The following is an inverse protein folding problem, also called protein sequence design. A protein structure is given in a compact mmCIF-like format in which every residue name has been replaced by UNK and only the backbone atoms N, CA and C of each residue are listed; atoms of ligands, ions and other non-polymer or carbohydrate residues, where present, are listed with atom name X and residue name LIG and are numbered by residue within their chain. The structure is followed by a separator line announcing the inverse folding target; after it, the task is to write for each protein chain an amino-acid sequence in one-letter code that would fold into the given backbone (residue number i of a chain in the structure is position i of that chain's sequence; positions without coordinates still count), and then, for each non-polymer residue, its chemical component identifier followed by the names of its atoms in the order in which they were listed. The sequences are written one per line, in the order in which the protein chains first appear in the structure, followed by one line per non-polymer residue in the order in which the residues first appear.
data_IF_482744637765
#
_entry.id   IF_482744637765
#
_cell.length_a   1.000
_cell.length_b   1.000
_cell.length_c   1.000
_cell.angle_alpha   90.00
_cell.angle_beta   90.00
_cell.angle_gamma   90.00
#
_symmetry.space_group_name_H-M   'P 1'
#
loop_
_entity.id
_entity.type
_entity.pdbx_description
1 polymer ?
#
# COMPACT_ATOMS: atom_id res chain seq x y z
N UNK A 1 -7.32 0.72 24.43
CA UNK A 1 -6.10 1.44 24.62
C UNK A 1 -4.56 0.62 24.66
N UNK A 2 -4.06 0.56 23.91
CA UNK A 2 -2.64 -0.16 24.28
C UNK A 2 -1.42 1.12 23.98
N UNK A 3 -1.50 1.53 25.21
CA UNK A 3 -0.27 2.15 24.76
C UNK A 3 1.12 2.04 23.75
N UNK A 4 1.28 2.16 22.57
CA UNK A 4 2.06 2.24 21.22
C UNK A 4 3.45 2.92 22.24
N UNK A 5 4.57 1.91 21.71
CA UNK A 5 6.37 3.01 22.27
C UNK A 5 6.34 3.47 20.96
N UNK A 6 7.49 4.22 20.77
CA UNK A 6 7.94 4.66 19.84
C UNK A 6 8.61 4.05 18.60
N UNK A 7 8.38 2.78 18.39
CA UNK A 7 8.54 1.93 17.61
C UNK A 7 7.00 1.73 16.77
N UNK A 8 5.35 2.01 17.52
CA UNK A 8 4.70 1.81 17.17
C UNK A 8 4.07 0.54 17.54
N UNK A 9 5.27 -0.07 18.37
CA UNK A 9 4.79 -1.94 18.61
C UNK A 9 4.09 -1.75 20.37
N UNK A 10 3.30 -2.66 20.64
CA UNK A 10 2.45 -2.89 21.66
C UNK A 10 3.69 -2.77 23.06
N UNK A 11 3.68 -1.86 23.98
CA UNK A 11 4.52 -1.71 25.31
C UNK A 11 4.57 -3.27 25.78
N UNK A 12 3.66 -4.57 25.75
CA UNK A 12 3.81 -5.56 25.70
C UNK A 12 5.02 -6.57 25.69
N UNK A 13 4.95 -6.00 24.00
CA UNK A 13 6.20 -6.91 23.35
C UNK A 13 7.30 -7.28 24.34
N UNK A 14 7.75 -8.42 24.43
CA UNK A 14 8.88 -8.55 25.47
C UNK A 14 9.70 -9.13 24.88
N UNK A 15 9.32 -10.11 23.50
CA UNK A 15 9.86 -11.20 22.35
C UNK A 15 10.34 -10.76 21.12
N UNK A 16 11.18 -10.10 20.76
CA UNK A 16 11.66 -9.07 19.59
C UNK A 16 11.74 -9.93 18.34
N UNK A 17 12.48 -11.03 19.45
CA UNK A 17 12.92 -12.33 18.05
C UNK A 17 11.92 -13.16 18.02
N UNK A 18 11.58 -13.87 16.77
CA UNK A 18 10.57 -14.66 16.82
C UNK A 18 11.59 -15.83 16.79
N UNK A 19 12.12 -16.30 15.94
CA UNK A 19 13.01 -17.37 15.88
C UNK A 19 14.36 -17.09 15.16
N UNK A 20 14.95 -18.25 15.45
CA UNK A 20 16.75 -17.82 14.82
C UNK A 20 16.88 -19.69 14.33
N UNK A 21 17.19 -19.20 13.20
CA UNK A 21 17.40 -20.52 11.98
C UNK A 21 18.84 -20.61 11.45
N UNK A 22 19.68 -21.71 11.31
CA UNK A 22 21.19 -21.97 11.10
C UNK A 22 20.72 -22.53 9.32
N UNK A 23 20.38 -21.29 8.77
CA UNK A 23 20.95 -21.54 6.63
C UNK A 23 21.91 -21.47 6.38
N UNK A 24 22.20 -22.50 5.41
CA UNK A 24 22.98 -22.69 4.29
C UNK A 24 22.93 -22.40 2.74
N UNK A 25 23.92 -21.53 2.33
CA UNK A 25 23.65 -20.71 1.32
C UNK A 25 24.99 -19.77 0.42
N UNK A 26 25.08 -18.83 -0.04
CA UNK A 26 26.20 -18.15 -0.53
C UNK A 26 26.24 -17.00 -0.62
N UNK A 27 27.41 -16.27 -0.74
CA UNK A 27 27.66 -14.97 -0.80
C UNK A 27 27.52 -14.15 -2.30
N UNK A 28 26.63 -13.39 -2.62
CA UNK A 28 26.83 -12.83 -3.88
C UNK A 28 27.89 -12.56 -4.34
N UNK A 29 28.58 -11.49 -3.28
CA UNK A 29 29.95 -10.94 -4.00
C UNK A 29 30.97 -11.42 -3.86
N UNK A 30 32.08 -11.54 -4.95
CA UNK A 30 33.27 -11.98 -5.19
C UNK A 30 32.97 -13.69 -5.09
N UNK A 31 33.62 -14.39 -6.06
CA UNK A 31 33.86 -15.53 -5.99
C UNK A 31 34.80 -16.35 -5.23
N UNK A 32 33.49 -17.37 -4.51
CA UNK A 32 34.67 -18.70 -3.60
C UNK A 32 33.95 -19.92 -4.27
N UNK A 33 35.27 -20.78 -3.74
CA UNK A 33 35.26 -22.55 -4.80
C UNK A 33 34.11 -22.95 -3.77
N UNK A 34 34.00 -22.38 -2.45
CA UNK A 34 32.95 -23.05 -1.25
C UNK A 34 31.41 -22.15 -1.08
N UNK A 35 31.33 -21.26 -2.00
CA UNK A 35 30.11 -20.40 -2.00
C UNK A 35 29.31 -20.80 -1.17
N UNK A 36 28.48 -21.63 -1.71
CA UNK A 36 27.13 -22.26 -1.17
C UNK A 36 26.68 -23.10 -0.33
N UNK A 37 28.41 -23.30 0.33
CA UNK A 37 28.21 -24.18 1.55
C UNK A 37 28.59 -23.40 2.97
N UNK A 38 28.69 -21.37 2.69
CA UNK A 38 28.49 -21.09 3.92
C UNK A 38 27.46 -20.82 5.08
N UNK A 39 27.60 -20.61 6.41
CA UNK A 39 26.31 -21.09 7.55
C UNK A 39 26.54 -20.05 7.62
N UNK A 40 24.96 -18.85 7.58
CA UNK A 40 23.94 -17.71 7.94
C UNK A 40 23.33 -18.15 9.34
N UNK A 41 22.80 -17.41 10.37
CA UNK A 41 21.73 -16.59 10.85
C UNK A 41 20.20 -16.16 10.46
N UNK A 42 19.22 -17.03 10.16
CA UNK A 42 18.21 -16.48 9.61
C UNK A 42 17.12 -15.77 10.96
N UNK A 43 17.32 -14.73 11.25
CA UNK A 43 16.84 -14.17 12.34
C UNK A 43 15.04 -13.59 11.97
N UNK A 44 14.51 -13.83 12.23
CA UNK A 44 13.01 -13.43 12.07
C UNK A 44 12.24 -12.51 13.58
N UNK A 45 12.20 -11.25 13.67
CA UNK A 45 11.50 -10.42 13.96
C UNK A 45 10.11 -10.38 14.11
N UNK A 46 9.36 -9.78 15.29
CA UNK A 46 8.14 -9.32 15.15
C UNK A 46 7.78 -8.29 14.64
N UNK A 47 8.59 -7.17 13.73
CA UNK A 47 7.72 -5.72 13.19
C UNK A 47 8.91 -5.92 12.30
N UNK A 48 8.97 -5.43 11.14
CA UNK A 48 9.97 -4.98 10.21
C UNK A 48 10.59 -3.33 10.88
N UNK A 49 9.83 -2.45 11.68
CA UNK A 49 11.04 -1.10 11.85
C UNK A 49 11.27 -1.94 13.12
N UNK A 50 11.80 -3.04 13.30
CA UNK A 50 13.17 -3.47 14.14
C UNK A 50 14.46 -4.25 13.23
N UNK A 51 14.32 -3.59 11.76
CA UNK A 51 15.42 -4.43 11.34
C UNK A 51 16.83 -3.49 11.27
N UNK A 52 16.37 -2.21 11.44
CA UNK A 52 17.75 -0.82 11.39
C UNK A 52 18.33 -0.92 12.70
N UNK A 53 17.75 -1.26 13.96
CA UNK A 53 18.00 -1.60 15.05
C UNK A 53 18.72 -2.94 15.41
N UNK A 54 18.42 -4.18 15.26
CA UNK A 54 18.88 -5.19 15.04
C UNK A 54 20.25 -5.31 13.98
N UNK A 55 20.00 -4.47 12.90
CA UNK A 55 21.32 -4.77 12.01
C UNK A 55 22.38 -4.14 13.15
N UNK A 56 22.51 -2.46 13.06
CA UNK A 56 22.93 -1.88 13.98
C UNK A 56 23.63 -2.53 15.46
N UNK A 57 22.67 -3.40 16.22
CA UNK A 57 23.45 -3.87 17.29
C UNK A 57 24.55 -5.17 16.75
N UNK A 58 24.00 -6.16 15.09
CA UNK A 58 24.72 -6.69 14.82
C UNK A 58 26.43 -6.42 14.61
N UNK A 59 26.28 -5.31 13.62
CA UNK A 59 27.41 -4.78 13.42
C UNK A 59 27.98 -4.15 14.55
N UNK A 60 28.13 -3.17 15.39
CA UNK A 60 28.55 -3.18 16.80
C UNK A 60 29.24 -4.06 17.26
N UNK A 61 28.79 -5.70 17.15
CA UNK A 61 29.34 -6.91 17.84
C UNK A 61 28.85 -7.27 18.80
N UNK A 62 27.91 -8.49 18.65
CA UNK A 62 27.50 -9.34 19.56
C UNK A 62 28.67 -10.60 19.71
N UNK A 63 28.57 -10.85 21.41
CA UNK A 63 28.98 -12.04 21.53
C UNK A 63 28.07 -13.65 21.62
N UNK A 64 28.00 -14.00 20.50
CA UNK A 64 27.57 -15.54 20.45
C UNK A 64 27.73 -16.54 21.28
N UNK A 65 29.36 -16.60 21.73
CA UNK A 65 30.13 -17.98 21.90
C UNK A 65 30.21 -18.08 23.22
N UNK A 66 30.18 -16.82 23.60
CA UNK A 66 30.68 -16.25 25.13
C UNK A 66 32.95 -15.75 25.20
N UNK A 67 33.03 -15.74 23.89
CA UNK A 67 34.45 -15.63 23.57
C UNK A 67 34.79 -14.38 23.17
N UNK A 68 34.31 -13.62 22.98
CA UNK A 68 34.38 -12.05 22.99
C UNK A 68 33.12 -11.64 21.68
N UNK A 69 33.18 -10.08 21.36
CA UNK A 69 32.03 -9.42 20.97
C UNK A 69 32.17 -9.95 19.03
N UNK A 70 32.11 -10.06 18.43
CA UNK A 70 32.19 -10.04 17.26
C UNK A 70 31.04 -9.33 16.35
N UNK A 71 31.63 -8.53 15.27
CA UNK A 71 30.60 -7.52 14.05
C UNK A 71 30.41 -8.60 12.91
N UNK A 72 28.96 -8.59 12.79
CA UNK A 72 28.25 -9.82 11.92
C UNK A 72 27.62 -8.70 11.03
N UNK A 73 27.76 -9.12 9.31
CA UNK A 73 27.28 -8.98 8.64
C UNK A 73 25.38 -9.07 8.45
N UNK A 74 24.67 -7.96 8.36
CA UNK A 74 23.36 -8.28 8.24
C UNK A 74 23.31 -8.15 6.82
N UNK A 75 22.28 -9.44 5.97
CA UNK A 75 21.76 -9.32 4.96
C UNK A 75 20.35 -9.10 4.84
N UNK A 76 19.87 -8.68 3.38
CA UNK A 76 18.52 -8.28 3.29
C UNK A 76 17.93 -7.18 4.34
N UNK A 77 18.76 -6.33 5.13
CA UNK A 77 18.45 -5.47 6.33
C UNK A 77 17.89 -4.25 5.58
N UNK A 78 18.33 -3.95 4.54
CA UNK A 78 17.98 -3.09 3.20
C UNK A 78 16.88 -3.07 2.28
N UNK A 79 15.68 -4.17 2.47
CA UNK A 79 15.03 -4.32 1.50
C UNK A 79 13.60 -3.62 2.14
N UNK A 80 13.09 -3.09 1.45
CA UNK A 80 11.54 -3.00 2.17
C UNK A 80 10.57 -4.11 2.35
N UNK A 81 9.89 -4.39 3.34
CA UNK A 81 9.46 -5.42 3.98
C UNK A 81 8.28 -6.05 2.43
N UNK A 82 7.81 -4.88 2.15
CA UNK A 82 6.86 -5.07 1.01
C UNK A 82 7.42 -5.68 -0.42
N UNK A 83 8.41 -5.16 -0.52
CA UNK A 83 9.42 -6.16 -1.57
C UNK A 83 9.83 -7.20 -0.85
N UNK A 84 10.52 -7.70 0.15
CA UNK A 84 10.55 -8.88 0.74
C UNK A 84 9.36 -9.78 0.80
N UNK A 85 7.99 -9.42 1.28
CA UNK A 85 7.02 -10.00 1.23
C UNK A 85 6.48 -10.46 -0.45
N UNK A 86 6.49 -9.55 -1.18
CA UNK A 86 6.30 -9.89 -2.67
C UNK A 86 7.20 -10.96 -3.50
N UNK A 87 8.14 -11.00 -2.75
CA UNK A 87 9.22 -11.71 -3.24
C UNK A 87 9.08 -13.23 -2.74
N UNK A 88 8.95 -13.37 -1.03
CA UNK A 88 8.60 -14.40 -0.45
C UNK A 88 7.48 -14.78 -0.76
N UNK A 89 6.57 -14.36 -1.56
CA UNK A 89 4.88 -15.00 -2.00
C UNK A 89 4.94 -14.97 -3.67
N UNK A 90 5.91 -14.95 -4.51
CA UNK A 90 6.04 -15.01 -5.79
C UNK A 90 5.00 -13.85 -5.85
N UNK A 91 4.76 -12.78 -5.28
CA UNK A 91 3.55 -11.82 -5.45
C UNK A 91 4.39 -10.19 -6.56
N UNK A 92 3.62 -10.41 -7.73
CA UNK A 92 4.06 -9.20 -8.24
C UNK A 92 2.98 -8.48 -8.45
N UNK A 93 3.74 -7.18 -9.19
CA UNK A 93 2.40 -5.92 -9.21
C UNK A 93 1.16 -6.07 -10.28
N UNK A 94 0.44 -5.78 -10.07
CA UNK A 94 -0.59 -5.92 -10.52
C UNK A 94 -1.41 -7.50 -10.80
N UNK A 95 -0.32 -8.10 -10.50
CA UNK A 95 -0.69 -9.76 -10.12
C UNK A 95 -2.59 -10.26 -9.61
N UNK A 96 -3.29 -11.86 -10.04
CA UNK A 96 -4.06 -12.06 -9.62
C UNK A 96 -3.52 -12.96 -8.44
N UNK A 97 -4.38 -12.76 -7.41
CA UNK A 97 -4.68 -13.55 -6.24
C UNK A 97 -5.90 -14.10 -6.06
N UNK A 98 -5.89 -15.24 -5.16
CA UNK A 98 -6.96 -16.28 -5.12
C UNK A 98 -6.85 -16.40 -3.50
N UNK A 99 -7.96 -16.51 -2.76
CA UNK A 99 -8.06 -16.56 -1.30
C UNK A 99 -8.75 -18.07 -1.02
N UNK A 100 -8.31 -19.02 -0.45
CA UNK A 100 -8.78 -20.39 0.14
C UNK A 100 -10.24 -20.19 0.21
N UNK A 101 -10.80 -21.23 -0.19
CA UNK A 101 -12.35 -21.43 0.54
C UNK A 101 -12.05 -21.89 1.94
N UNK A 102 -12.90 -21.17 2.68
CA UNK A 102 -13.11 -21.96 4.19
C UNK A 102 -11.91 -20.87 5.05
N UNK A 103 -10.54 -20.45 4.29
CA UNK A 103 -9.11 -19.93 4.80
C UNK A 103 -9.72 -18.56 5.52
N UNK A 104 -10.55 -17.73 4.95
CA UNK A 104 -10.58 -16.23 5.05
C UNK A 104 -12.04 -16.57 5.80
N UNK A 105 -11.61 -14.82 6.79
CA UNK A 105 -12.50 -14.30 7.84
C UNK A 105 -13.45 -13.34 6.97
N UNK A 106 -14.27 -13.08 6.91
CA UNK A 106 -15.40 -11.64 6.81
C UNK A 106 -14.51 -10.88 8.26
N UNK A 107 -14.52 -9.61 7.56
CA UNK A 107 -14.59 -8.54 8.75
C UNK A 107 -15.70 -8.24 9.06
N UNK A 108 -16.39 -8.09 10.84
CA UNK A 108 -17.36 -7.69 11.01
C UNK A 108 -17.69 -6.45 11.04
N UNK A 109 -18.62 -5.88 10.20
CA UNK A 109 -19.42 -4.74 10.10
C UNK A 109 -19.04 -3.56 11.31
N UNK A 110 -18.76 -3.83 12.24
CA UNK A 110 -18.60 -3.05 13.35
C UNK A 110 -16.87 -2.75 13.38
N UNK A 111 -16.45 -3.59 12.47
CA UNK A 111 -14.81 -4.03 12.60
C UNK A 111 -14.40 -3.55 11.45
N UNK A 112 -15.16 -3.26 10.65
CA UNK A 112 -14.42 -2.57 8.94
C UNK A 112 -13.66 -1.28 9.52
N UNK A 113 -12.81 -0.97 8.38
CA UNK A 113 -12.04 0.19 8.67
C UNK A 113 -11.76 0.71 7.17
N UNK A 114 -12.26 0.06 6.05
CA UNK A 114 -12.10 0.14 4.67
C UNK A 114 -13.32 0.73 4.05
N UNK A 115 -13.75 1.44 3.64
CA UNK A 115 -14.46 1.79 2.39
C UNK A 115 -15.16 0.73 1.08
N UNK A 116 -14.45 -0.44 0.99
CA UNK A 116 -14.44 -1.83 0.30
C UNK A 116 -15.46 -2.38 0.36
N UNK A 117 -16.13 -2.71 -0.49
CA UNK A 117 -17.28 -3.64 -0.43
C UNK A 117 -16.79 -5.02 0.38
N UNK A 118 -15.58 -5.80 -0.11
CA UNK A 118 -15.63 -7.44 0.59
C UNK A 118 -13.67 -6.91 1.53
N UNK A 119 -14.59 -6.58 2.53
CA UNK A 119 -13.18 -6.71 3.88
C UNK A 119 -12.73 -8.08 4.53
N UNK A 120 -11.66 -8.64 4.38
CA UNK A 120 -11.21 -10.15 4.66
C UNK A 120 -9.79 -9.87 5.24
N UNK A 121 -9.89 -10.62 6.66
CA UNK A 121 -8.62 -11.58 7.02
C UNK A 121 -8.18 -13.20 6.33
N UNK A 122 -6.94 -13.33 6.28
CA UNK A 122 -6.36 -14.71 6.12
C UNK A 122 -4.96 -14.46 6.24
N UNK A 123 -4.65 -15.86 6.40
CA UNK A 123 -3.18 -15.98 6.47
C UNK A 123 -2.13 -15.85 5.07
N UNK A 124 -1.20 -15.20 4.72
CA UNK A 124 -0.76 -15.22 3.55
C UNK A 124 -0.54 -16.79 2.87
N UNK A 125 -0.02 -18.10 4.24
CA UNK A 125 -0.13 -19.79 3.34
C UNK A 125 -1.10 -19.61 2.83
N UNK A 126 -2.44 -19.17 2.93
CA UNK A 126 -3.55 -19.26 2.19
C UNK A 126 -4.25 -18.88 1.59
N UNK A 127 -3.69 -17.58 0.84
CA UNK A 127 -3.06 -16.92 -0.23
C UNK A 127 -2.66 -18.08 -1.62
N UNK A 128 -3.07 -17.30 -2.77
CA UNK A 128 -2.80 -18.71 -4.22
C UNK A 128 -1.99 -17.05 -4.89
N UNK A 129 -1.36 -17.52 -5.43
CA UNK A 129 -0.75 -15.90 -6.45
C UNK A 129 -0.86 -16.47 -7.78
N UNK A 130 -1.27 -15.96 -8.60
CA UNK A 130 -1.36 -16.70 -10.28
C UNK A 130 -0.15 -15.77 -11.07
N UNK A 131 0.64 -16.74 -11.67
CA UNK A 131 1.66 -15.66 -12.67
C UNK A 131 0.43 -15.65 -13.40
N UNK A 132 1.38 -14.14 -13.76
CA UNK A 132 1.03 -13.65 -14.93
C UNK A 132 1.49 -13.50 -16.68
N UNK A 133 2.07 -14.80 -16.51
CA UNK A 133 2.34 -15.25 -18.14
C UNK A 133 1.56 -16.35 -18.62
N UNK A 134 0.36 -16.44 -17.70
CA UNK A 134 -0.81 -17.69 -18.13
C UNK A 134 -1.89 -16.79 -18.70
N UNK A 135 -2.37 -17.46 -19.25
CA UNK A 135 -3.35 -16.53 -20.24
C UNK A 135 -4.57 -16.44 -19.38
N UNK A 136 -4.97 -17.45 -18.52
CA UNK A 136 -6.02 -17.34 -17.57
C UNK A 136 -5.69 -15.56 -16.80
N UNK A 137 -4.94 -15.41 -16.38
CA UNK A 137 -4.34 -15.03 -15.53
C UNK A 137 -3.31 -13.32 -15.81
N UNK A 138 -3.56 -13.42 -17.23
CA UNK A 138 -3.11 -11.78 -17.90
C UNK A 138 -3.97 -10.33 -17.89
N UNK A 139 -5.19 -11.12 -18.13
CA UNK A 139 -6.52 -10.27 -18.36
C UNK A 139 -6.40 -8.78 -16.73
N UNK A 140 -6.64 -7.41 -17.43
CA UNK A 140 -6.24 -6.44 -16.19
C UNK A 140 -8.54 -6.06 -15.99
N UNK A 141 -8.41 -6.26 -14.45
CA UNK A 141 -9.52 -6.29 -14.34
C UNK A 141 -10.47 -4.81 -14.46
N UNK A 142 -11.80 -4.90 -14.16
CA UNK A 142 -11.98 -3.72 -14.65
C UNK A 142 -11.88 -2.47 -13.94
N UNK A 143 -10.55 -1.91 -13.86
CA UNK A 143 -10.86 -0.64 -12.87
C UNK A 143 -11.44 0.37 -13.31
N UNK A 144 -11.74 1.08 -12.61
CA UNK A 144 -12.45 2.57 -12.54
C UNK A 144 -11.74 3.70 -12.72
N UNK A 145 -11.34 4.32 -13.71
CA UNK A 145 -10.47 5.59 -13.60
C UNK A 145 -11.15 7.06 -13.64
N UNK A 146 -11.10 7.68 -12.42
CA UNK A 146 -11.81 9.45 -12.55
C UNK A 146 -10.45 10.49 -13.18
N UNK A 147 -11.09 10.99 -14.19
CA UNK A 147 -10.48 12.03 -14.55
C UNK A 147 -11.18 13.48 -13.94
N UNK A 148 -10.41 13.72 -13.51
CA UNK A 148 -11.27 15.62 -12.62
C UNK A 148 -10.42 16.26 -13.37
N UNK A 149 -10.99 17.59 -13.29
CA UNK A 149 -10.24 19.06 -13.48
C UNK A 149 -11.11 20.22 -12.93
N UNK A 150 -10.26 21.02 -12.37
CA UNK A 150 -11.07 22.08 -11.20
C UNK A 150 -10.74 23.95 -12.28
N UNK A 151 -11.67 24.51 -12.12
CA UNK A 151 -11.73 26.30 -12.44
C UNK A 151 -11.88 27.29 -11.13
N UNK A 152 -11.05 28.01 -11.15
CA UNK A 152 -10.96 29.02 -10.00
C UNK A 152 -11.55 30.33 -10.59
N UNK A 153 -12.15 31.40 -9.58
CA UNK A 153 -12.09 32.40 -10.38
C UNK A 153 -11.11 33.34 -9.66
N UNK A 154 -9.90 33.12 -10.85
CA UNK A 154 -8.95 34.18 -10.00
C UNK A 154 -9.10 35.97 -10.72
N UNK A 155 -8.36 36.88 -10.14
CA UNK A 155 -8.10 37.89 -10.04
C UNK A 155 -7.13 38.78 -11.07
N UNK A 156 -7.76 39.82 -12.11
CA UNK A 156 -6.93 40.20 -13.40
C UNK A 156 -5.70 40.08 -13.19
N UNK A 157 -5.14 39.33 -14.15
CA UNK A 157 -3.69 39.69 -14.63
C UNK A 157 -2.86 39.09 -13.61
N UNK A 158 -3.42 38.34 -12.40
CA UNK A 158 -2.67 37.22 -11.63
C UNK A 158 -3.16 35.86 -11.66
N UNK A 159 -2.17 35.13 -10.95
CA UNK A 159 -2.52 33.58 -11.16
C UNK A 159 -3.32 33.29 -10.05
N UNK A 160 -4.21 32.36 -10.13
CA UNK A 160 -4.85 32.26 -8.47
C UNK A 160 -4.17 32.10 -7.57
N UNK A 161 -4.50 32.23 -6.77
CA UNK A 161 -4.09 32.03 -4.75
C UNK A 161 -5.35 31.02 -4.10
N UNK A 162 -4.80 30.13 -3.47
CA UNK A 162 -5.65 29.27 -2.82
C UNK A 162 -6.33 30.12 -1.85
N UNK A 163 -5.83 31.03 -1.28
CA UNK A 163 -6.30 31.71 -0.20
C UNK A 163 -7.22 32.79 -0.30
N UNK A 164 -7.28 33.01 -1.80
CA UNK A 164 -8.30 34.36 -1.86
C UNK A 164 -8.88 34.22 -3.38
N UNK A 165 -8.74 33.03 -4.29
CA UNK A 165 -9.48 33.19 -5.55
C UNK A 165 -10.05 31.40 -5.18
N UNK A 166 -11.92 31.38 -5.26
CA UNK A 166 -11.99 30.29 -4.79
C UNK A 166 -12.53 29.44 -5.82
N UNK A 167 -12.82 27.93 -5.75
CA UNK A 167 -12.84 27.08 -6.92
C UNK A 167 -14.60 26.92 -7.29
N UNK A 168 -14.55 27.32 -8.09
CA UNK A 168 -16.21 27.56 -8.70
C UNK A 168 -16.34 26.12 -9.91
N UNK A 169 -16.07 25.63 -10.03
CA UNK A 169 -16.03 24.00 -10.83
C UNK A 169 -14.97 23.05 -10.69
N UNK A 170 -15.73 21.42 -10.81
CA UNK A 170 -15.32 20.77 -10.92
C UNK A 170 -15.80 19.92 -11.50
N UNK A 171 -14.98 18.93 -13.07
CA UNK A 171 -15.70 18.11 -13.90
C UNK A 171 -15.00 17.01 -13.62
N UNK A 172 -15.87 16.10 -13.74
CA UNK A 172 -15.39 14.64 -13.51
C UNK A 172 -15.94 13.62 -14.58
N UNK A 173 -15.12 12.42 -15.03
CA UNK A 173 -15.53 11.66 -15.83
C UNK A 173 -14.85 10.35 -15.41
N UNK A 174 -16.05 9.18 -15.16
CA UNK A 174 -15.33 7.62 -14.81
C UNK A 174 -15.27 7.20 -15.78
N UNK A 175 -14.32 6.44 -15.97
CA UNK A 175 -14.44 5.53 -17.09
C UNK A 175 -14.08 3.88 -16.61
N UNK A 176 -14.51 2.77 -16.76
CA UNK A 176 -14.22 1.38 -16.82
C UNK A 176 -13.28 1.13 -17.82
N UNK A 177 -12.10 0.53 -17.30
CA UNK A 177 -10.73 0.02 -17.89
C UNK A 177 -11.67 -1.00 -19.14
N UNK A 178 -11.21 -0.81 -20.32
CA UNK A 178 -11.72 -1.79 -21.70
C UNK A 178 -12.98 -1.28 -22.24
N UNK A 179 -13.54 -0.60 -21.61
CA UNK A 179 -14.76 0.24 -21.83
C UNK A 179 -14.18 1.40 -23.12
N UNK A 180 -15.26 1.75 -24.15
CA UNK A 180 -14.88 2.90 -25.27
C UNK A 180 -15.70 4.41 -23.93
N UNK A 181 -16.59 4.66 -23.71
CA UNK A 181 -17.30 5.47 -22.93
C UNK A 181 -17.40 5.31 -21.76
N UNK A 182 -17.16 6.71 -21.21
CA UNK A 182 -17.21 6.95 -19.66
C UNK A 182 -18.98 7.10 -19.39
N UNK A 183 -18.85 6.06 -18.34
CA UNK A 183 -20.30 5.91 -17.72
C UNK A 183 -21.08 7.00 -16.63
N UNK A 184 -19.80 7.80 -15.98
CA UNK A 184 -20.19 9.00 -15.35
C UNK A 184 -19.56 10.16 -16.38
N UNK A 185 -20.16 11.04 -16.09
CA UNK A 185 -20.06 12.42 -16.36
C UNK A 185 -20.65 13.20 -16.23
N UNK A 186 -20.45 14.58 -14.97
CA UNK A 186 -20.82 15.11 -14.14
C UNK A 186 -19.73 16.56 -13.66
N UNK A 187 -20.33 17.66 -13.77
CA UNK A 187 -19.88 19.08 -13.73
C UNK A 187 -20.44 19.69 -12.09
N UNK A 188 -19.70 19.72 -11.13
CA UNK A 188 -19.72 20.57 -9.67
C UNK A 188 -19.81 22.00 -10.31
N UNK A 189 -20.59 22.99 -9.76
CA UNK A 189 -20.71 24.29 -10.17
C UNK A 189 -20.85 25.01 -8.95
N UNK A 190 -20.37 26.36 -8.46
CA UNK A 190 -20.37 26.76 -7.72
C UNK A 190 -21.95 28.11 -8.17
N UNK A 191 -22.73 28.00 -7.70
CA UNK A 191 -23.97 28.79 -7.73
C UNK A 191 -25.07 28.02 -8.94
N UNK A 192 -25.34 28.67 -10.02
CA UNK A 192 -26.32 27.89 -10.99
C UNK A 192 -25.38 27.98 -12.24
N UNK A 193 -26.06 26.64 -13.61
CA UNK A 193 -25.44 26.49 -14.73
C UNK A 193 -26.79 26.00 -15.49
N UNK A 194 -26.63 25.66 -16.83
CA UNK A 194 -27.40 25.74 -17.67
C UNK A 194 -27.46 24.29 -18.11
N UNK A 195 -28.42 23.84 -18.40
CA UNK A 195 -28.22 21.83 -18.44
C UNK A 195 -27.30 21.49 -19.64
N UNK A 196 -25.96 20.89 -19.32
CA UNK A 196 -25.34 19.54 -20.38
C UNK A 196 -25.40 18.46 -21.03
N UNK A 197 -25.92 18.35 -22.13
CA UNK A 197 -26.29 17.08 -22.77
C UNK A 197 -25.33 16.64 -22.54
N UNK A 198 -25.42 15.02 -21.96
CA UNK A 198 -25.02 14.50 -21.80
C UNK A 198 -24.01 14.11 -20.44
N UNK A 199 -24.11 14.96 -19.73
CA UNK A 199 -23.57 15.76 -18.08
C UNK A 199 -24.35 15.78 -16.92
N UNK A 200 -24.48 15.25 -15.81
CA UNK A 200 -25.00 16.05 -14.84
C UNK A 200 -24.66 17.20 -14.34
N UNK A 201 -25.01 18.15 -14.45
CA UNK A 201 -24.97 19.24 -13.70
C UNK A 201 -25.63 19.60 -12.53
N UNK A 202 -24.64 19.27 -11.41
CA UNK A 202 -24.42 19.94 -9.71
C UNK A 202 -24.05 21.13 -9.24
N UNK A 203 -25.24 21.76 -9.12
CA UNK A 203 -25.20 22.66 -8.59
C UNK A 203 -25.10 23.04 -7.01
N UNK A 204 -23.99 23.57 -6.48
CA UNK A 204 -23.65 24.22 -5.61
C UNK A 204 -24.22 25.64 -4.46
N UNK A 205 -24.66 25.74 -3.45
CA UNK A 205 -24.59 27.21 -3.29
C UNK A 205 -23.40 27.83 -2.87
N UNK A 206 -22.60 26.94 -2.34
CA UNK A 206 -21.52 28.01 -1.93
C UNK A 206 -19.98 26.75 -1.91
N UNK A 207 -18.77 26.78 -1.89
CA UNK A 207 -17.49 26.53 -2.29
C UNK A 207 -17.55 25.56 -1.17
N UNK A 208 -18.09 25.55 -0.10
CA UNK A 208 -17.86 24.50 1.65
C UNK A 208 -18.76 23.32 0.73
N UNK A 209 -19.53 23.70 0.38
CA UNK A 209 -20.89 22.74 0.00
C UNK A 209 -20.81 21.54 -1.38
N UNK A 210 -19.63 22.48 -2.46
CA UNK A 210 -19.08 22.34 -3.63
C UNK A 210 -17.97 21.11 -3.41
N UNK A 211 -17.19 21.30 -2.18
CA UNK A 211 -16.01 20.62 -2.15
C UNK A 211 -16.38 19.48 -0.97
N UNK A 212 -17.24 19.44 -0.53
CA UNK A 212 -18.49 17.98 0.40
C UNK A 212 -18.78 17.37 -0.01
N UNK A 213 -19.35 17.71 -1.40
CA UNK A 213 -20.17 16.94 -2.05
C UNK A 213 -19.42 16.21 -3.40
N UNK A 214 -18.45 16.48 -3.59
CA UNK A 214 -17.19 16.41 -4.29
C UNK A 214 -16.63 15.26 -4.08
N UNK A 215 -16.22 15.68 -2.34
CA UNK A 215 -15.87 14.43 -1.63
C UNK A 215 -16.39 13.35 -1.01
N UNK A 216 -17.51 13.31 -1.44
CA UNK A 216 -18.83 12.04 -0.98
C UNK A 216 -19.21 11.52 -1.69
N UNK A 217 -19.71 12.42 -3.05
CA UNK A 217 -20.11 11.71 -4.50
C UNK A 217 -18.92 10.09 -5.05
N UNK A 218 -17.61 10.26 -4.84
CA UNK A 218 -16.30 9.33 -4.96
C UNK A 218 -15.87 8.81 -4.02
N UNK A 219 -15.91 8.83 -2.44
CA UNK A 219 -15.51 8.46 -1.47
C UNK A 219 -16.16 6.85 -1.26
#
# INVERSE_FOLDING_TARGET
NHARSGFGLDKEVEHFVKDVQIVHGGNIYNYRPDNLQQTFLKISIVSPRLITGCRNILQQGVDLTGTGRKSLDAFEANIDFEVRFMVDTDLVGCGWVEMKAGKYKNVPDAKKCTTCQIELTINVNDVIVHPPTTPEWSDIAPLRTLSFDIECLGRKGVFPDASQDPVIQIANMVQIQGQFEPFIRNVFVLGTCAPIIGSEVIECKDEIELLQVSSIKFG
#
